data_IF_088024189279
#
_entry.id   IF_088024189279
#
_cell.length_a   1.000
_cell.length_b   1.000
_cell.length_c   1.000
_cell.angle_alpha   90.00
_cell.angle_beta   90.00
_cell.angle_gamma   90.00
#
_symmetry.space_group_name_H-M   'P 1'
#
loop_
_entity.id
_entity.type
_entity.pdbx_description
1 polymer ?
#
# COMPACT_ATOMS: atom_id res chain seq x y z
N UNK A 1 33.64 -33.08 -14.40
CA UNK A 1 33.41 -31.10 -14.19
C UNK A 1 32.85 -30.78 -15.15
N UNK A 2 31.74 -29.91 -14.28
CA UNK A 2 31.40 -28.90 -14.80
C UNK A 2 29.71 -28.62 -14.24
N UNK A 3 30.43 -28.06 -13.24
CA UNK A 3 29.42 -27.92 -11.63
C UNK A 3 29.16 -26.50 -12.18
N UNK A 4 27.97 -25.38 -11.68
CA UNK A 4 27.58 -24.48 -10.73
C UNK A 4 27.47 -22.85 -11.22
N UNK A 5 27.99 -22.76 -12.21
CA UNK A 5 28.50 -21.49 -12.46
C UNK A 5 27.08 -20.38 -13.16
N UNK A 6 26.73 -21.08 -13.99
CA UNK A 6 25.54 -20.23 -14.64
C UNK A 6 24.46 -19.71 -14.61
N UNK A 7 24.31 -19.69 -13.03
CA UNK A 7 22.95 -19.88 -12.81
C UNK A 7 23.21 -18.97 -11.39
N UNK A 8 24.18 -18.39 -11.36
CA UNK A 8 24.41 -17.69 -9.89
C UNK A 8 24.27 -16.31 -10.76
N UNK A 9 25.05 -16.23 -11.63
CA UNK A 9 25.40 -14.88 -12.44
C UNK A 9 23.82 -14.24 -12.70
N UNK A 10 22.93 -15.23 -13.63
CA UNK A 10 21.85 -14.74 -14.16
C UNK A 10 21.00 -14.52 -12.83
N UNK A 11 20.70 -15.43 -11.63
CA UNK A 11 20.10 -14.87 -10.63
C UNK A 11 20.59 -13.61 -9.97
N UNK A 12 21.84 -13.37 -9.71
CA UNK A 12 22.56 -11.93 -9.32
C UNK A 12 22.35 -10.51 -10.40
N UNK A 13 21.91 -10.78 -11.60
CA UNK A 13 21.70 -9.97 -12.15
C UNK A 13 20.25 -9.51 -12.01
N UNK A 14 19.17 -10.95 -12.13
CA UNK A 14 17.68 -10.79 -12.02
C UNK A 14 17.66 -10.33 -10.54
N UNK A 15 18.29 -10.60 -9.48
CA UNK A 15 17.92 -9.58 -8.06
C UNK A 15 18.44 -8.51 -8.37
N UNK A 16 19.62 -8.45 -9.16
CA UNK A 16 19.89 -6.13 -9.08
C UNK A 16 18.26 -6.06 -9.55
N UNK A 17 18.15 -6.02 -10.98
CA UNK A 17 16.85 -5.65 -12.10
C UNK A 17 15.73 -5.87 -10.96
N UNK A 18 15.56 -6.69 -9.95
CA UNK A 18 14.70 -6.47 -9.42
C UNK A 18 14.85 -5.89 -8.46
N UNK A 19 15.49 -5.08 -7.76
CA UNK A 19 15.70 -4.28 -6.66
C UNK A 19 15.73 -2.88 -7.36
N UNK A 20 16.11 -2.87 -8.64
CA UNK A 20 16.49 -1.16 -9.32
C UNK A 20 14.49 -1.06 -9.74
N UNK A 21 13.74 -2.43 -9.88
CA UNK A 21 12.24 -2.00 -10.34
C UNK A 21 11.97 -1.67 -9.17
N UNK A 22 11.91 -2.95 -8.08
CA UNK A 22 11.26 -2.14 -6.37
C UNK A 22 11.24 -0.70 -6.23
N UNK A 23 12.86 -0.40 -6.41
CA UNK A 23 13.18 1.17 -5.86
C UNK A 23 12.77 1.90 -6.91
N UNK A 24 12.65 1.63 -7.86
CA UNK A 24 11.61 2.88 -8.94
C UNK A 24 10.04 2.71 -8.89
N UNK A 25 9.56 1.63 -8.36
CA UNK A 25 8.10 1.82 -8.28
C UNK A 25 8.01 2.55 -6.33
N UNK A 26 9.16 2.15 -5.34
CA UNK A 26 8.29 3.25 -4.59
C UNK A 26 9.23 4.53 -4.19
N UNK A 27 9.67 4.84 -5.24
CA UNK A 27 9.74 6.17 -5.35
C UNK A 27 8.64 6.82 -6.20
N UNK A 28 8.02 6.04 -6.97
CA UNK A 28 6.39 6.69 -7.23
C UNK A 28 5.27 7.12 -5.95
N UNK A 29 4.35 8.01 -6.49
CA UNK A 29 3.35 8.38 -6.01
C UNK A 29 2.32 7.03 -4.96
N UNK A 30 1.77 7.43 -4.23
CA UNK A 30 0.87 6.43 -3.73
C UNK A 30 -0.45 6.16 -4.23
N UNK A 31 -0.62 7.03 -5.53
CA UNK A 31 -1.86 6.95 -6.10
C UNK A 31 -1.32 6.42 -7.65
N UNK A 32 -0.44 6.49 -7.67
CA UNK A 32 0.42 5.69 -9.05
C UNK A 32 0.57 4.49 -8.47
N UNK A 33 1.39 3.67 -7.34
CA UNK A 33 1.70 2.51 -7.12
C UNK A 33 0.37 2.04 -6.22
N UNK A 34 -0.86 2.82 -6.18
CA UNK A 34 -1.87 1.74 -6.23
C UNK A 34 -2.54 0.96 -7.26
N UNK A 35 -2.24 1.58 -8.33
CA UNK A 35 -2.81 0.97 -9.88
C UNK A 35 -1.79 -0.04 -9.95
N UNK A 36 -0.68 -0.48 -9.32
CA UNK A 36 0.11 -1.76 -9.61
C UNK A 36 -0.67 -2.79 -8.73
N UNK A 37 -0.64 -2.37 -7.48
CA UNK A 37 -1.54 -3.21 -6.45
C UNK A 37 -2.80 -3.70 -6.76
N UNK A 38 -3.52 -2.93 -7.47
CA UNK A 38 -5.02 -2.77 -8.07
C UNK A 38 -5.06 -4.12 -8.84
N UNK A 39 -3.92 -3.52 -10.05
CA UNK A 39 -3.59 -4.89 -10.96
C UNK A 39 -3.43 -6.60 -10.21
N UNK A 40 -2.06 -6.29 -9.55
CA UNK A 40 -1.83 -7.32 -9.12
C UNK A 40 -3.05 -8.52 -7.85
N UNK A 41 -4.13 -7.30 -7.15
CA UNK A 41 -4.94 -8.13 -6.45
C UNK A 41 -6.04 -8.21 -7.02
N UNK A 42 -6.66 -7.01 -7.87
CA UNK A 42 -8.52 -7.41 -8.47
C UNK A 42 -8.23 -8.96 -8.77
N UNK A 43 -7.76 -9.39 -9.97
CA UNK A 43 -7.78 -10.96 -10.12
C UNK A 43 -7.89 -11.72 -9.50
N UNK A 44 -7.44 -11.87 -8.27
CA UNK A 44 -7.60 -12.71 -6.95
C UNK A 44 -8.56 -13.02 -6.19
N UNK A 45 -9.60 -11.54 -6.26
CA UNK A 45 -10.78 -11.51 -5.18
C UNK A 45 -12.12 -11.03 -6.10
N UNK A 46 -13.07 -11.75 -5.41
CA UNK A 46 -14.53 -11.64 -6.03
C UNK A 46 -14.39 -9.82 -6.55
N UNK A 47 -15.05 -9.55 -7.48
CA UNK A 47 -15.31 -8.25 -8.05
C UNK A 47 -15.95 -7.48 -6.98
N UNK A 48 -17.19 -8.01 -6.20
CA UNK A 48 -18.23 -7.66 -5.11
C UNK A 48 -17.11 -7.04 -4.19
N UNK A 49 -16.41 -7.88 -3.57
CA UNK A 49 -15.26 -7.66 -2.75
C UNK A 49 -14.58 -6.38 -3.36
N UNK A 50 -14.00 -6.37 -4.45
CA UNK A 50 -13.00 -5.63 -4.84
C UNK A 50 -13.73 -4.09 -5.02
N UNK A 51 -14.97 -4.07 -5.22
CA UNK A 51 -15.73 -2.24 -5.34
C UNK A 51 -15.88 -1.97 -3.98
N UNK A 52 -16.18 -2.88 -2.95
CA UNK A 52 -15.87 -1.83 -1.54
C UNK A 52 -14.88 -1.74 -0.90
N UNK A 53 -13.27 -2.70 -1.12
CA UNK A 53 -12.38 -2.26 -1.07
C UNK A 53 -11.69 -0.88 -2.14
N UNK A 54 -12.17 -0.98 -3.45
CA UNK A 54 -11.61 0.42 -4.06
C UNK A 54 -12.52 1.43 -3.64
N UNK A 55 -13.96 1.50 -3.20
CA UNK A 55 -14.71 2.69 -2.45
C UNK A 55 -13.73 2.90 -1.18
N UNK A 56 -13.65 2.40 -0.68
CA UNK A 56 -12.68 2.47 0.75
C UNK A 56 -11.51 3.52 0.49
N UNK A 57 -10.49 2.93 -0.59
CA UNK A 57 -9.47 3.45 -1.03
C UNK A 57 -9.55 5.11 -1.64
N UNK A 58 -10.26 4.97 -2.73
CA UNK A 58 -10.45 6.14 -3.14
C UNK A 58 -11.04 7.60 -2.76
N UNK A 59 -12.24 6.94 -1.91
CA UNK A 59 -12.56 8.40 -1.14
C UNK A 59 -12.08 8.70 0.49
N UNK A 60 -11.46 7.50 0.92
CA UNK A 60 -10.68 7.61 2.25
C UNK A 60 -9.07 7.95 2.23
N UNK A 61 -8.61 7.26 1.40
CA UNK A 61 -7.15 7.05 1.14
C UNK A 61 -6.57 7.95 0.16
N UNK A 62 -6.89 8.16 -0.78
CA UNK A 62 -6.37 8.24 -1.98
C UNK A 62 -6.37 10.21 -1.40
N UNK A 63 -7.74 10.73 -1.23
CA UNK A 63 -7.31 12.23 -1.10
C UNK A 63 -6.52 12.72 0.19
N UNK A 64 -5.67 11.78 0.88
CA UNK A 64 -4.69 12.51 1.52
C UNK A 64 -3.33 11.92 1.22
N UNK A 65 -3.24 10.45 0.84
CA UNK A 65 -1.67 9.82 0.73
C UNK A 65 -1.48 10.24 -1.29
N UNK A 66 -2.32 10.47 -2.17
CA UNK A 66 -2.13 10.16 -3.57
C UNK A 66 -0.91 10.97 -3.91
N UNK A 67 -0.77 11.98 -3.70
CA UNK A 67 0.32 12.42 -4.21
C UNK A 67 2.24 11.88 -3.59
N UNK A 68 1.85 11.99 -2.70
CA UNK A 68 2.88 11.03 -1.57
C UNK A 68 3.71 10.07 -1.83
N UNK A 69 5.25 10.00 -2.13
CA UNK A 69 5.75 9.24 -2.81
C UNK A 69 5.55 7.49 -1.48
N UNK A 70 5.73 6.76 -1.82
CA UNK A 70 5.97 5.57 -1.23
C UNK A 70 6.19 5.37 0.13
N UNK A 71 7.81 5.78 -0.40
CA UNK A 71 8.94 5.46 0.18
C UNK A 71 9.13 6.55 1.48
N UNK A 72 8.12 7.99 1.10
CA UNK A 72 8.41 8.77 1.94
C UNK A 72 7.14 9.43 2.99
N UNK A 73 6.13 8.01 3.21
CA UNK A 73 5.39 7.98 4.05
C UNK A 73 5.67 7.57 5.37
N UNK A 74 5.45 8.42 6.53
CA UNK A 74 5.95 8.24 7.72
C UNK A 74 4.60 7.90 9.18
N UNK A 75 4.95 7.25 9.81
CA UNK A 75 4.60 6.90 10.66
C UNK A 75 3.38 8.34 11.32
N UNK A 76 4.14 9.29 11.26
CA UNK A 76 3.37 10.67 11.76
C UNK A 76 2.01 11.15 10.86
N UNK A 77 2.60 10.85 9.04
CA UNK A 77 1.49 11.13 8.05
C UNK A 77 0.13 10.23 8.24
N UNK A 78 0.34 8.82 8.75
CA UNK A 78 -0.54 7.89 9.12
C UNK A 78 -1.30 8.96 10.24
N UNK A 79 -0.44 9.40 11.14
CA UNK A 79 -1.47 9.70 12.91
C UNK A 79 -2.04 11.00 12.46
N UNK A 80 -1.33 11.60 11.49
CA UNK A 80 -2.44 13.39 11.24
C UNK A 80 -3.35 12.40 10.21
N UNK A 81 -3.49 11.71 9.33
CA UNK A 81 -4.71 11.07 8.64
C UNK A 81 -5.46 10.36 9.50
N UNK A 82 -5.47 9.41 10.53
CA UNK A 82 -6.26 8.75 10.94
C UNK A 82 -7.13 10.16 12.07
N UNK A 83 -6.52 11.00 12.49
CA UNK A 83 -6.99 12.46 13.34
C UNK A 83 -8.01 13.05 12.25
N UNK A 84 -7.71 13.19 10.94
CA UNK A 84 -8.84 14.02 10.00
C UNK A 84 -9.82 12.69 9.75
N UNK A 85 -9.78 11.36 9.65
CA UNK A 85 -10.75 10.32 9.32
C UNK A 85 -11.57 10.30 10.55
N UNK A 86 -11.21 10.81 12.23
CA UNK A 86 -12.32 11.32 13.02
C UNK A 86 -13.27 12.18 12.83
N UNK A 87 -12.69 13.04 12.48
CA UNK A 87 -13.27 14.17 11.87
C UNK A 87 -14.09 14.21 10.44
N UNK A 88 -14.18 13.09 10.01
CA UNK A 88 -15.31 12.88 8.79
C UNK A 88 -16.22 12.38 9.13
N UNK A 89 -17.55 13.14 8.72
CA UNK A 89 -18.87 12.81 8.95
C UNK A 89 -19.36 12.15 7.33
N UNK A 90 -20.57 11.08 7.62
CA UNK A 90 -20.94 10.49 6.95
C UNK A 90 -22.28 11.03 6.27
N UNK A 91 -23.00 10.64 5.26
CA UNK A 91 -23.97 11.52 5.08
C UNK A 91 -25.13 11.75 5.47
N UNK A 92 -25.15 11.29 7.02
CA UNK A 92 -25.38 11.65 7.43
C UNK A 92 -25.79 12.78 8.40
N UNK A 93 -24.51 12.99 8.58
CA UNK A 93 -23.90 13.93 9.50
C UNK A 93 -23.33 13.29 10.57
N UNK A 94 -23.16 11.78 10.75
CA UNK A 94 -22.75 11.52 11.87
C UNK A 94 -21.51 11.08 11.76
N UNK A 95 -20.63 10.81 12.77
CA UNK A 95 -19.65 10.59 12.67
C UNK A 95 -19.29 9.22 12.33
N UNK A 96 -18.06 8.42 12.05
CA UNK A 96 -17.60 7.21 11.22
C UNK A 96 -17.64 6.52 12.53
N UNK A 97 -18.27 5.34 12.06
CA UNK A 97 -18.05 4.26 13.20
C UNK A 97 -16.84 3.79 13.36
N UNK A 98 -16.44 3.15 14.79
CA UNK A 98 -15.47 2.57 15.17
C UNK A 98 -14.91 1.36 14.25
N UNK A 99 -15.64 0.93 14.17
CA UNK A 99 -15.84 -0.44 12.81
C UNK A 99 -15.24 -0.91 11.73
N UNK A 100 -15.83 0.64 10.98
CA UNK A 100 -15.57 1.30 9.77
C UNK A 100 -14.31 1.65 9.81
N UNK A 101 -13.78 2.90 10.72
CA UNK A 101 -12.19 3.11 10.79
C UNK A 101 -11.32 1.77 10.85
N UNK A 102 -11.28 1.13 11.53
CA UNK A 102 -10.50 0.36 11.56
C UNK A 102 -10.70 -0.98 10.49
N UNK A 103 -11.40 -0.46 9.23
CA UNK A 103 -11.74 -1.32 8.18
C UNK A 103 -11.26 -0.67 7.14
N UNK A 104 -10.90 1.06 7.24
CA UNK A 104 -10.35 1.63 6.39
C UNK A 104 -8.54 1.81 6.49
N UNK A 105 -8.51 1.70 7.52
CA UNK A 105 -7.13 1.64 8.27
C UNK A 105 -6.37 0.10 7.73
N UNK A 106 -7.18 -1.05 7.98
CA UNK A 106 -6.89 -2.82 7.64
C UNK A 106 -6.73 -2.68 6.37
N UNK A 107 -7.28 -1.52 5.25
CA UNK A 107 -7.14 -1.59 3.73
C UNK A 107 -5.96 -0.49 3.49
N UNK A 108 -5.53 0.72 4.25
CA UNK A 108 -4.17 1.05 4.13
C UNK A 108 -3.19 0.00 4.60
N UNK A 109 -2.96 -0.56 5.63
CA UNK A 109 -2.49 -1.32 5.79
C UNK A 109 -1.53 -2.94 5.24
N UNK A 110 -3.06 -3.10 4.22
CA UNK A 110 -2.82 -3.64 3.11
C UNK A 110 -1.65 -3.88 2.14
N UNK A 111 -2.70 -2.54 1.84
CA UNK A 111 -1.55 -1.88 0.43
C UNK A 111 -0.01 -1.83 0.74
N UNK A 112 0.21 -1.32 2.31
CA UNK A 112 1.85 -1.43 2.75
C UNK A 112 2.39 -2.31 2.96
N UNK A 113 1.76 -3.68 3.39
CA UNK A 113 2.02 -4.64 3.25
C UNK A 113 2.61 -5.20 2.16
N UNK A 114 1.59 -5.38 1.11
CA UNK A 114 1.60 -5.73 0.08
C UNK A 114 2.94 -5.17 -0.86
N UNK A 115 3.26 -3.57 -0.43
CA UNK A 115 4.64 -3.20 -0.59
C UNK A 115 5.70 -3.11 -0.41
N UNK A 116 5.33 -4.23 0.91
CA UNK A 116 6.65 -4.58 1.83
C UNK A 116 7.10 -6.03 1.56
N UNK A 117 6.20 -7.03 1.06
CA UNK A 117 6.41 -8.31 0.46
C UNK A 117 6.78 -8.34 -0.77
N UNK A 118 6.38 -7.51 -1.82
CA UNK A 118 6.45 -7.60 -2.86
C UNK A 118 7.87 -6.59 -3.54
N UNK A 119 7.67 -5.25 -3.10
CA UNK A 119 8.05 -4.38 -3.93
C UNK A 119 9.76 -3.74 -2.75
N UNK A 120 9.58 -4.49 -1.97
CA UNK A 120 11.01 -4.19 -1.05
C UNK A 120 10.78 -2.76 -0.54
N UNK A 121 9.47 -2.64 0.00
CA UNK A 121 9.45 -1.11 1.33
C UNK A 121 10.02 -1.49 2.72
N UNK A 122 10.94 -0.52 2.76
CA UNK A 122 11.53 -0.97 4.56
C UNK A 122 10.56 -1.55 6.05
N UNK A 123 9.00 -1.03 5.20
CA UNK A 123 8.33 -1.52 6.57
C UNK A 123 6.61 -0.53 6.15
N UNK A 124 5.76 -1.37 7.31
CA UNK A 124 4.46 -0.61 6.73
C UNK A 124 4.57 0.34 7.83
N UNK A 125 4.22 1.68 7.25
CA UNK A 125 4.05 3.04 8.38
C UNK A 125 3.22 2.73 9.14
N UNK A 126 1.79 2.15 9.09
CA UNK A 126 0.15 1.95 10.06
C UNK A 126 0.39 1.21 11.61
N UNK A 127 1.32 0.34 10.67
CA UNK A 127 1.76 -0.37 12.00
C UNK A 127 2.35 0.09 13.10
N UNK A 128 3.32 1.33 12.52
CA UNK A 128 4.31 1.93 13.60
C UNK A 128 3.54 2.81 14.42
N UNK A 129 2.21 3.56 13.52
CA UNK A 129 1.73 4.65 14.18
C UNK A 129 0.74 4.17 15.24
N UNK A 130 1.00 2.58 15.40
CA UNK A 130 -0.43 2.84 16.70
C UNK A 130 -1.27 1.81 16.34
N UNK A 131 -1.32 0.49 15.97
CA UNK A 131 -2.73 -0.53 15.74
C UNK A 131 -1.71 -1.82 16.60
#
# INVERSE_FOLDING_TARGET
>A
MKRGFKIEEDALAWEKSYKEHCKKDMSKSFGEFYKNYESDIRPRIKESTWRTKEYVVKYKILPYFKDMPMSSIKPLDVLKWQNGLLEMHNKKGNELSGTYLKTIQSQLSAIFNHAVRYYDLNGNPVKKAGQ
#
